data_IF_068542876657
#
_entry.id   IF_068542876657
#
_cell.length_a   1.000
_cell.length_b   1.000
_cell.length_c   1.000
_cell.angle_alpha   90.00
_cell.angle_beta   90.00
_cell.angle_gamma   90.00
#
_symmetry.space_group_name_H-M   'P 1'
#
loop_
_entity.id
_entity.type
_entity.pdbx_description
1 polymer ?
#
# COMPACT_ATOMS: atom_id res chain seq x y z
N UNK A 1 -26.36 56.25 49.15
CA UNK A 1 -27.72 55.73 49.07
C UNK A 1 -27.62 55.25 47.37
N UNK A 2 -27.52 53.84 47.05
CA UNK A 2 -27.68 53.61 45.53
C UNK A 2 -28.63 53.85 44.92
N UNK A 3 -29.11 54.67 44.27
CA UNK A 3 -29.99 54.75 43.59
C UNK A 3 -30.66 53.71 42.48
N UNK A 4 -31.80 54.04 42.36
CA UNK A 4 -32.69 52.59 41.61
C UNK A 4 -31.69 52.36 40.29
N UNK A 5 -31.56 53.16 39.43
CA UNK A 5 -30.60 53.11 38.81
C UNK A 5 -29.37 52.14 38.48
N UNK A 6 -29.03 52.02 40.08
CA UNK A 6 -27.80 51.10 40.17
C UNK A 6 -27.94 49.94 40.13
N UNK A 7 -29.33 49.39 40.74
CA UNK A 7 -29.87 48.46 41.16
C UNK A 7 -30.39 47.83 39.55
N UNK A 8 -30.83 48.74 38.64
CA UNK A 8 -31.29 48.30 37.20
C UNK A 8 -30.00 48.05 36.79
N UNK A 9 -29.31 48.85 36.57
CA UNK A 9 -27.97 48.18 35.74
C UNK A 9 -26.92 46.95 36.70
N UNK A 10 -27.21 46.91 37.66
CA UNK A 10 -26.75 45.71 38.60
C UNK A 10 -27.47 43.89 38.15
N UNK A 11 -28.77 44.78 37.75
CA UNK A 11 -29.57 43.12 37.46
C UNK A 11 -29.49 42.90 36.05
N UNK A 12 -29.15 44.05 35.43
CA UNK A 12 -29.06 43.38 34.21
C UNK A 12 -27.53 42.82 33.51
N UNK A 13 -26.89 42.99 34.53
CA UNK A 13 -25.32 42.95 34.30
C UNK A 13 -25.30 41.44 34.38
N UNK A 14 -26.02 41.26 35.66
CA UNK A 14 -26.48 39.44 36.33
C UNK A 14 -26.75 38.90 34.97
N UNK A 15 -27.80 39.59 34.45
CA UNK A 15 -28.49 38.50 33.22
C UNK A 15 -27.42 38.48 32.24
N UNK A 16 -26.88 39.53 31.82
CA UNK A 16 -26.04 39.19 31.00
C UNK A 16 -24.50 38.51 31.10
N UNK A 17 -24.08 38.63 32.28
CA UNK A 17 -22.72 37.25 32.79
C UNK A 17 -23.33 36.38 32.71
N UNK A 18 -24.89 36.21 33.12
CA UNK A 18 -25.66 34.96 33.26
C UNK A 18 -25.78 33.86 31.90
N UNK A 19 -26.09 34.75 30.61
CA UNK A 19 -26.18 34.46 29.15
C UNK A 19 -24.73 34.19 28.80
N UNK A 20 -23.62 35.05 28.74
CA UNK A 20 -22.21 34.28 29.08
C UNK A 20 -21.65 33.00 29.32
N UNK A 21 -22.33 33.01 30.50
CA UNK A 21 -22.05 31.74 31.16
C UNK A 21 -22.31 30.09 30.75
N UNK A 22 -23.41 30.66 29.65
CA UNK A 22 -24.17 29.62 29.23
C UNK A 22 -23.79 29.53 27.38
N UNK A 23 -23.41 30.25 26.73
CA UNK A 23 -22.64 30.51 25.53
C UNK A 23 -21.26 30.12 25.57
N UNK A 24 -21.17 30.29 26.94
CA UNK A 24 -19.04 29.01 27.45
C UNK A 24 -19.14 28.27 26.83
N UNK A 25 -20.47 27.58 27.75
CA UNK A 25 -20.32 26.33 28.36
C UNK A 25 -20.93 25.58 27.00
N UNK A 26 -21.79 26.12 26.26
CA UNK A 26 -21.99 25.57 24.62
C UNK A 26 -21.00 25.34 24.09
N UNK A 27 -19.95 26.76 24.20
CA UNK A 27 -18.45 26.49 23.33
C UNK A 27 -18.15 25.69 23.37
N UNK A 28 -17.79 24.89 25.09
CA UNK A 28 -16.80 24.25 25.73
C UNK A 28 -17.46 22.95 25.40
N UNK A 29 -18.79 22.61 25.40
CA UNK A 29 -18.75 21.64 24.80
C UNK A 29 -18.44 21.02 23.54
N UNK A 30 -18.94 22.27 22.63
CA UNK A 30 -18.76 21.82 21.24
C UNK A 30 -16.91 21.72 20.74
N UNK A 31 -16.41 22.52 21.68
CA UNK A 31 -14.71 22.73 21.35
C UNK A 31 -14.58 21.06 21.87
N UNK A 32 -14.91 20.55 23.39
CA UNK A 32 -14.92 18.85 23.39
C UNK A 32 -15.41 17.82 22.32
N UNK A 33 -16.43 18.08 21.99
CA UNK A 33 -16.97 17.13 20.50
C UNK A 33 -16.40 17.21 19.87
N UNK A 34 -15.67 18.14 19.19
CA UNK A 34 -14.50 18.33 17.77
C UNK A 34 -13.29 17.84 18.34
N UNK A 35 -13.05 18.00 19.68
CA UNK A 35 -11.87 17.38 19.80
C UNK A 35 -11.58 15.83 19.58
N UNK A 36 -12.98 14.90 20.49
CA UNK A 36 -13.17 13.53 19.88
C UNK A 36 -13.31 13.53 18.11
N UNK A 37 -13.77 13.98 17.72
CA UNK A 37 -14.14 13.81 15.92
C UNK A 37 -12.32 14.16 15.38
N UNK A 38 -11.72 14.96 16.16
CA UNK A 38 -10.16 14.85 15.40
C UNK A 38 -9.57 13.79 15.49
N UNK A 39 -9.71 13.12 17.31
CA UNK A 39 -8.74 12.12 17.54
C UNK A 39 -9.49 11.09 16.70
N UNK A 40 -10.71 10.74 16.69
CA UNK A 40 -11.06 9.37 15.82
C UNK A 40 -10.76 9.95 14.30
N UNK A 41 -10.66 10.68 13.65
CA UNK A 41 -10.29 11.19 12.29
C UNK A 41 -8.66 10.69 12.12
N UNK A 42 -8.04 11.08 13.39
CA UNK A 42 -6.70 10.92 13.54
C UNK A 42 -6.61 9.10 13.41
N UNK A 43 -6.61 8.72 14.35
CA UNK A 43 -6.98 7.06 13.96
C UNK A 43 -7.45 6.77 12.46
N UNK A 44 -8.55 7.07 12.43
CA UNK A 44 -8.87 6.39 10.78
C UNK A 44 -7.65 6.85 9.87
N UNK A 45 -7.15 8.03 9.89
CA UNK A 45 -6.12 8.19 9.02
C UNK A 45 -4.39 7.36 9.21
N UNK A 46 -4.02 7.27 10.65
CA UNK A 46 -3.17 6.17 10.88
C UNK A 46 -3.40 4.74 10.17
N UNK A 47 -5.00 4.09 10.28
CA UNK A 47 -5.23 3.25 9.70
C UNK A 47 -5.17 2.82 7.82
N UNK A 48 -5.17 3.61 7.28
CA UNK A 48 -5.43 3.92 5.92
C UNK A 48 -3.55 3.98 5.72
N UNK A 49 -2.80 4.81 6.53
CA UNK A 49 -1.49 4.55 6.04
C UNK A 49 -1.15 3.08 6.16
N UNK A 50 -1.64 2.16 6.78
CA UNK A 50 -0.92 0.85 7.87
C UNK A 50 -1.04 0.30 6.39
N UNK A 51 -2.59 0.19 5.97
CA UNK A 51 -3.66 -0.66 4.82
C UNK A 51 -2.85 -0.12 3.83
N UNK A 52 -2.38 1.28 3.05
CA UNK A 52 -1.19 0.97 2.00
C UNK A 52 -0.69 0.54 1.83
N UNK A 53 0.29 0.62 2.93
CA UNK A 53 1.87 -0.41 3.27
C UNK A 53 1.53 -1.67 3.14
N UNK A 54 0.61 -2.12 3.47
CA UNK A 54 -0.12 -3.88 3.55
C UNK A 54 0.10 -4.33 2.20
N UNK A 55 -0.56 -3.08 1.00
CA UNK A 55 -1.52 -3.90 -0.14
C UNK A 55 0.07 -3.80 -0.75
N UNK A 56 0.94 -2.35 -1.11
CA UNK A 56 2.42 -2.50 -1.35
C UNK A 56 2.81 -3.29 -1.50
N UNK A 57 3.34 -3.89 -0.24
CA UNK A 57 3.78 -5.13 0.07
C UNK A 57 3.39 -6.66 -0.69
N UNK A 58 2.42 -6.29 -0.63
CA UNK A 58 1.55 -7.96 -1.38
C UNK A 58 2.11 -7.71 -3.16
N UNK A 59 1.43 -6.52 -3.55
CA UNK A 59 1.61 -6.17 -4.50
C UNK A 59 3.31 -7.00 -5.10
N UNK A 60 3.73 -6.36 -4.69
CA UNK A 60 5.37 -6.35 -5.21
C UNK A 60 6.30 -7.79 -4.96
N UNK A 61 5.54 -8.52 -3.76
CA UNK A 61 5.98 -9.97 -3.53
C UNK A 61 4.81 -10.60 -4.69
N UNK A 62 3.43 -10.42 -4.70
CA UNK A 62 3.29 -10.75 -6.41
C UNK A 62 3.50 -10.70 -7.88
N UNK A 63 4.36 -9.56 -8.14
CA UNK A 63 5.19 -9.22 -9.05
C UNK A 63 6.58 -10.35 -9.15
N UNK A 64 7.31 -10.22 -8.24
CA UNK A 64 8.14 -10.96 -7.82
C UNK A 64 8.10 -12.71 -8.64
N UNK A 65 7.11 -12.85 -7.54
CA UNK A 65 6.71 -14.19 -8.20
C UNK A 65 6.19 -14.68 -9.69
N UNK A 66 5.47 -13.34 -10.46
CA UNK A 66 5.21 -13.51 -11.52
C UNK A 66 6.15 -13.65 -12.68
N UNK A 67 7.57 -12.71 -12.14
CA UNK A 67 8.91 -12.87 -12.59
C UNK A 67 9.41 -13.94 -12.55
N UNK A 68 9.46 -14.58 -11.87
CA UNK A 68 10.22 -15.87 -11.67
C UNK A 68 9.09 -16.87 -12.29
N UNK A 69 7.61 -16.91 -12.70
CA UNK A 69 6.82 -18.02 -13.47
C UNK A 69 7.24 -17.41 -14.83
N UNK A 70 7.46 -16.18 -15.13
CA UNK A 70 7.83 -15.99 -16.46
C UNK A 70 8.96 -16.23 -16.98
N UNK A 71 9.88 -16.25 -16.25
CA UNK A 71 11.41 -17.28 -16.69
C UNK A 71 11.21 -18.79 -16.49
N UNK A 72 10.36 -19.26 -15.90
CA UNK A 72 10.30 -20.69 -15.63
C UNK A 72 9.67 -20.99 -16.90
N UNK A 73 8.49 -19.99 -17.40
CA UNK A 73 7.90 -20.72 -18.76
C UNK A 73 8.75 -20.79 -20.12
N UNK A 74 9.55 -19.46 -20.06
CA UNK A 74 10.58 -19.34 -21.31
C UNK A 74 12.35 -20.56 -21.37
N UNK A 75 12.21 -21.17 -19.83
CA UNK A 75 13.35 -22.11 -19.89
C UNK A 75 12.45 -23.32 -20.51
N UNK A 76 11.46 -24.07 -20.07
CA UNK A 76 10.37 -25.17 -20.43
C UNK A 76 10.33 -24.68 -21.90
N UNK A 77 10.28 -23.57 -22.75
CA UNK A 77 9.59 -23.14 -23.92
C UNK A 77 11.50 -23.55 -24.58
N UNK A 78 12.15 -23.38 -24.00
CA UNK A 78 13.90 -23.29 -24.85
C UNK A 78 13.91 -25.06 -24.95
N UNK A 79 13.64 -25.64 -23.60
CA UNK A 79 13.80 -27.18 -23.79
C UNK A 79 12.80 -27.53 -24.47
N UNK A 80 11.36 -27.67 -24.54
CA UNK A 80 10.57 -28.20 -25.77
C UNK A 80 11.40 -27.57 -27.34
N UNK A 81 12.17 -26.76 -27.50
CA UNK A 81 12.35 -26.36 -28.91
C UNK A 81 13.77 -27.08 -29.00
N UNK A 82 14.83 -27.29 -28.28
CA UNK A 82 15.77 -28.09 -28.00
C UNK A 82 15.65 -29.78 -29.01
N UNK A 83 14.39 -30.16 -27.53
CA UNK A 83 13.93 -31.53 -28.20
C UNK A 83 13.24 -31.67 -29.76
N UNK A 84 12.60 -30.92 -30.22
CA UNK A 84 11.97 -30.80 -31.09
C UNK A 84 13.18 -30.81 -31.79
N UNK A 85 13.88 -30.14 -32.05
CA UNK A 85 15.45 -29.92 -33.11
C UNK A 85 15.92 -31.24 -33.30
N UNK A 86 16.09 -31.48 -31.73
CA UNK A 86 16.72 -33.05 -31.33
C UNK A 86 15.99 -33.85 -32.42
N UNK A 87 15.14 -34.14 -31.95
CA UNK A 87 13.61 -35.15 -32.76
C UNK A 87 13.62 -35.13 -34.51
N UNK A 88 13.68 -33.86 -35.23
CA UNK A 88 14.23 -33.34 -36.27
C UNK A 88 15.34 -34.02 -36.71
N UNK A 89 16.12 -34.09 -36.47
CA UNK A 89 17.60 -33.95 -36.77
C UNK A 89 18.06 -35.53 -36.65
N UNK A 90 17.13 -36.48 -35.71
CA UNK A 90 17.12 -37.63 -35.55
C UNK A 90 16.35 -38.18 -36.83
N UNK A 91 15.12 -37.88 -36.64
CA UNK A 91 14.54 -38.29 -38.18
C UNK A 91 15.41 -38.38 -39.57
N UNK A 92 15.79 -36.93 -39.66
CA UNK A 92 16.57 -36.40 -40.93
C UNK A 92 18.14 -37.87 -41.21
N UNK A 93 18.53 -38.30 -39.96
CA UNK A 93 19.19 -39.11 -40.12
C UNK A 93 18.87 -40.80 -40.48
N UNK A 94 17.66 -40.73 -40.63
CA UNK A 94 17.11 -42.32 -40.39
C UNK A 94 16.64 -42.55 -41.88
N UNK A 95 16.00 -41.04 -42.32
CA UNK A 95 15.86 -41.25 -43.49
C UNK A 95 16.34 -41.26 -44.59
N UNK A 96 17.56 -40.61 -44.14
CA UNK A 96 19.12 -41.06 -45.25
C UNK A 96 19.93 -42.50 -44.95
N UNK A 97 19.42 -42.94 -44.20
CA UNK A 97 19.50 -44.65 -44.36
C UNK A 97 18.98 -45.66 -45.27
N UNK A 98 18.02 -45.35 -45.58
CA UNK A 98 16.90 -46.15 -46.02
C UNK A 98 16.90 -45.95 -47.54
N UNK A 99 17.63 -45.25 -48.16
CA UNK A 99 17.61 -45.37 -49.76
C UNK A 99 18.52 -45.95 -50.64
N UNK A 100 18.94 -47.67 -50.58
CA UNK A 100 19.83 -47.95 -51.07
C UNK A 100 18.92 -49.37 -51.29
N UNK A 101 18.77 -49.62 -52.95
CA UNK A 101 17.86 -50.97 -53.62
C UNK A 101 18.62 -52.29 -53.85
N UNK A 102 18.09 -53.17 -52.90
CA UNK A 102 19.20 -54.30 -53.00
C UNK A 102 18.32 -54.75 -54.37
N UNK A 103 19.19 -54.86 -55.44
CA UNK A 103 19.02 -55.84 -56.47
C UNK A 103 19.53 -57.08 -56.25
N UNK A 104 19.01 -58.26 -56.19
CA UNK A 104 19.52 -59.39 -56.49
C UNK A 104 19.37 -60.09 -58.16
N UNK A 105 20.11 -61.02 -59.03
CA UNK A 105 20.15 -62.19 -59.44
C UNK A 105 20.81 -63.13 -59.01
N UNK A 106 20.32 -64.69 -59.49
CA UNK A 106 20.63 -66.12 -59.19
C UNK A 106 21.86 -66.33 -59.52
N UNK A 107 22.99 -67.45 -59.09
CA UNK A 107 22.86 -68.99 -59.75
C UNK A 107 23.50 -69.72 -58.53
N UNK A 108 23.84 -70.99 -58.59
CA UNK A 108 24.31 -71.93 -58.15
C UNK A 108 25.24 -72.53 -58.65
N UNK A 109 26.31 -73.14 -57.56
CA UNK A 109 26.13 -74.81 -58.30
C UNK A 109 26.17 -75.64 -56.40
N UNK A 110 25.64 -76.71 -56.55
CA UNK A 110 25.43 -78.28 -55.44
C UNK A 110 27.07 -78.39 -55.63
N UNK A 111 27.08 -78.64 -54.15
CA UNK A 111 28.12 -79.87 -53.75
C UNK A 111 27.53 -80.32 -52.56
N UNK A 112 27.23 -82.28 -52.92
CA UNK A 112 27.48 -83.48 -51.89
C UNK A 112 28.18 -83.77 -51.33
N UNK A 113 27.98 -84.07 -50.08
CA UNK A 113 29.26 -85.51 -49.69
C UNK A 113 28.42 -85.01 -48.24
N UNK A 114 27.51 -86.04 -47.52
CA UNK A 114 28.00 -87.03 -46.53
C UNK A 114 28.64 -87.26 -45.69
N UNK A 115 27.84 -87.47 -44.57
CA UNK A 115 28.42 -88.36 -43.25
C UNK A 115 27.75 -87.35 -42.18
N UNK A 116 27.26 -88.30 -41.12
CA UNK A 116 27.15 -88.68 -39.87
C UNK A 116 26.49 -87.66 -38.87
N UNK A 117 25.54 -88.08 -38.42
CA UNK A 117 24.36 -87.41 -37.17
C UNK A 117 25.11 -87.53 -36.12
N UNK A 118 25.58 -86.91 -35.14
CA UNK A 118 25.70 -86.98 -33.70
C UNK A 118 24.83 -85.73 -33.32
N UNK A 119 23.40 -86.46 -32.08
CA UNK A 119 23.11 -85.69 -31.65
C UNK A 119 23.69 -85.65 -30.34
N UNK A 120 24.03 -84.35 -30.01
CA UNK A 120 24.54 -84.29 -28.57
C UNK A 120 23.73 -82.99 -28.06
N UNK A 121 22.85 -83.12 -26.76
CA UNK A 121 21.94 -82.35 -26.19
C UNK A 121 23.37 -81.83 -24.98
N UNK A 122 23.03 -80.44 -24.82
CA UNK A 122 23.27 -79.60 -23.82
C UNK A 122 23.52 -78.63 -24.28
N UNK A 123 22.25 -77.92 -23.28
CA UNK A 123 21.64 -76.49 -22.85
C UNK A 123 22.95 -75.36 -22.26
N UNK A 124 22.61 -74.17 -22.23
CA UNK A 124 24.70 -73.24 -22.82
C UNK A 124 24.88 -72.48 -21.63
N UNK A 125 26.22 -72.03 -21.64
CA UNK A 125 26.74 -70.70 -21.23
C UNK A 125 28.38 -70.68 -21.90
N UNK A 126 27.17 -69.91 -22.67
CA UNK A 126 28.31 -69.10 -24.07
C UNK A 126 28.64 -67.45 -23.65
N UNK A 127 29.15 -67.05 -23.21
CA UNK A 127 29.44 -65.47 -22.89
C UNK A 127 29.28 -64.84 -24.02
N UNK A 128 28.71 -63.56 -24.12
CA UNK A 128 28.13 -63.15 -25.42
C UNK A 128 28.23 -61.66 -24.83
N UNK A 129 28.98 -60.45 -24.76
CA UNK A 129 28.85 -59.17 -25.39
C UNK A 129 28.32 -59.50 -26.86
N UNK A 130 27.34 -58.86 -27.32
CA UNK A 130 27.50 -57.37 -28.28
C UNK A 130 26.06 -56.31 -27.62
N UNK A 131 26.37 -55.41 -27.41
CA UNK A 131 25.56 -54.51 -26.72
C UNK A 131 24.16 -54.29 -27.72
N UNK A 132 23.16 -54.83 -26.76
CA UNK A 132 21.35 -54.77 -27.01
C UNK A 132 21.04 -53.22 -27.63
N UNK A 133 20.84 -53.09 -28.85
CA UNK A 133 20.27 -52.54 -29.56
C UNK A 133 18.65 -52.32 -28.32
N UNK A 134 18.60 -51.11 -27.61
CA UNK A 134 17.31 -50.42 -27.15
C UNK A 134 16.40 -50.57 -27.86
N UNK A 135 15.36 -51.70 -28.17
CA UNK A 135 14.20 -51.22 -28.38
C UNK A 135 13.22 -49.88 -28.96
N UNK A 136 13.19 -49.26 -29.91
CA UNK A 136 12.69 -47.87 -30.63
C UNK A 136 11.36 -47.79 -30.04
N UNK A 137 10.65 -48.87 -28.76
CA UNK A 137 9.89 -48.79 -27.68
C UNK A 137 9.56 -47.73 -26.34
N UNK A 138 11.25 -48.15 -26.10
CA UNK A 138 11.20 -47.28 -25.23
C UNK A 138 11.23 -45.22 -24.98
N UNK A 139 11.16 -44.85 -26.19
CA UNK A 139 10.86 -43.49 -26.42
C UNK A 139 9.16 -43.23 -27.11
N UNK A 140 8.47 -44.05 -26.73
CA UNK A 140 7.22 -44.05 -27.26
C UNK A 140 6.76 -42.49 -26.70
N UNK A 141 6.61 -41.59 -26.54
CA UNK A 141 5.76 -40.69 -26.66
C UNK A 141 4.92 -40.65 -25.91
N UNK A 142 4.88 -39.40 -24.84
CA UNK A 142 3.92 -39.40 -23.25
C UNK A 142 3.00 -40.33 -23.42
N UNK A 143 2.75 -40.50 -21.71
CA UNK A 143 2.43 -41.28 -20.88
C UNK A 143 1.06 -41.02 -20.56
N UNK A 144 0.08 -41.54 -21.14
CA UNK A 144 -1.66 -40.97 -21.07
C UNK A 144 -1.64 -40.28 -19.82
N UNK A 145 -1.13 -40.61 -18.66
CA UNK A 145 -1.22 -40.62 -17.17
C UNK A 145 -0.46 -38.93 -17.39
N UNK A 146 0.59 -38.71 -18.13
CA UNK A 146 1.25 -37.27 -17.87
C UNK A 146 0.20 -36.17 -18.67
N UNK A 147 -0.17 -36.63 -19.79
CA UNK A 147 -1.28 -35.68 -20.15
C UNK A 147 -2.61 -35.58 -19.26
N UNK A 148 -2.73 -36.46 -18.62
CA UNK A 148 -4.12 -36.14 -17.87
C UNK A 148 -3.47 -35.34 -16.87
N UNK A 149 -2.56 -35.53 -15.93
CA UNK A 149 -1.69 -34.08 -15.31
C UNK A 149 -1.46 -33.00 -15.87
N UNK A 150 -1.08 -32.69 -17.12
CA UNK A 150 -0.86 -31.49 -17.06
C UNK A 150 -2.05 -31.18 -17.87
N UNK A 151 -3.16 -31.93 -18.38
CA UNK A 151 -4.91 -30.97 -18.39
C UNK A 151 -5.56 -30.40 -17.00
N UNK A 152 -5.29 -31.58 -16.19
CA UNK A 152 -5.59 -31.26 -14.64
C UNK A 152 -5.06 -29.66 -14.27
N UNK A 153 -3.14 -29.77 -14.46
CA UNK A 153 -2.29 -28.55 -14.16
C UNK A 153 -3.12 -27.23 -14.91
N UNK A 154 -3.05 -27.33 -15.88
CA UNK A 154 -4.00 -26.39 -17.14
C UNK A 154 -5.00 -25.77 -16.46
N UNK A 155 -6.03 -26.94 -16.73
CA UNK A 155 -7.36 -25.88 -15.74
C UNK A 155 -7.10 -25.69 -14.57
N UNK A 156 -6.22 -26.10 -13.85
CA UNK A 156 -5.94 -25.33 -12.47
C UNK A 156 -5.75 -24.08 -12.15
N UNK A 157 -4.67 -24.10 -13.22
CA UNK A 157 -3.83 -22.47 -13.68
C UNK A 157 -5.19 -21.75 -13.67
N UNK A 158 -5.76 -22.00 -15.18
CA UNK A 158 -6.75 -21.72 -15.85
C UNK A 158 -7.75 -21.03 -14.92
N UNK A 159 -8.26 -21.51 -14.03
CA UNK A 159 -8.87 -21.45 -12.38
C UNK A 159 -8.14 -20.06 -11.68
N UNK A 160 -7.14 -20.16 -11.59
CA UNK A 160 -6.21 -19.83 -10.60
C UNK A 160 -6.06 -17.98 -11.05
N UNK A 161 -5.86 -18.31 -12.15
CA UNK A 161 -5.88 -17.09 -13.34
C UNK A 161 -7.38 -16.36 -13.51
N UNK A 162 -8.36 -16.99 -13.22
CA UNK A 162 -9.85 -16.31 -13.41
C UNK A 162 -9.89 -15.89 -11.63
N UNK A 163 -9.55 -16.55 -11.05
CA UNK A 163 -9.60 -15.79 -9.36
C UNK A 163 -8.95 -14.99 -9.27
N UNK A 164 -7.46 -15.05 -9.80
CA UNK A 164 -7.06 -13.13 -9.80
C UNK A 164 -7.38 -12.31 -10.67
N UNK A 165 -7.91 -12.30 -11.71
CA UNK A 165 -8.55 -11.53 -12.50
C UNK A 165 -9.91 -11.16 -12.09
N UNK A 166 -10.43 -11.86 -10.82
CA UNK A 166 -11.53 -11.40 -10.21
C UNK A 166 -11.33 -10.27 -9.16
N UNK A 167 -10.20 -10.80 -8.31
CA UNK A 167 -10.02 -10.50 -7.18
C UNK A 167 -8.97 -9.08 -7.19
N UNK A 168 -8.39 -8.65 -8.99
CA UNK A 168 -7.83 -7.80 -9.40
C UNK A 168 -9.09 -7.02 -9.36
N UNK A 169 -10.08 -7.17 -10.35
CA UNK A 169 -10.98 -6.15 -10.71
C UNK A 169 -12.19 -5.91 -9.17
N UNK A 170 -12.18 -6.68 -8.42
CA UNK A 170 -12.51 -5.84 -6.80
C UNK A 170 -12.09 -4.95 -6.06
N UNK A 171 -10.49 -5.05 -6.28
CA UNK A 171 -9.53 -4.23 -5.54
C UNK A 171 -9.26 -3.16 -6.05
N UNK A 172 -9.61 -3.11 -7.68
CA UNK A 172 -9.43 -1.75 -8.69
C UNK A 172 -10.76 -0.95 -8.26
N UNK A 173 -11.93 -1.51 -8.23
CA UNK A 173 -13.14 -0.98 -7.42
C UNK A 173 -13.24 -0.23 -6.01
N UNK A 174 -12.36 -1.02 -5.21
CA UNK A 174 -12.02 -1.01 -3.68
C UNK A 174 -11.60 0.59 -3.40
N UNK A 175 -10.54 0.47 -4.84
CA UNK A 175 -9.28 1.70 -4.79
C UNK A 175 -9.96 3.25 -5.34
N UNK A 176 -10.77 2.69 -6.36
CA UNK A 176 -11.55 3.77 -7.00
C UNK A 176 -12.58 4.48 -6.04
N UNK A 177 -13.06 3.58 -5.30
CA UNK A 177 -14.04 4.16 -4.29
C UNK A 177 -13.58 5.21 -3.29
N UNK A 178 -12.20 4.16 -2.71
CA UNK A 178 -11.16 5.22 -1.42
C UNK A 178 -11.05 6.25 -2.30
N UNK A 179 -10.06 5.99 -3.63
CA UNK A 179 -9.33 7.48 -4.12
C UNK A 179 -10.68 8.76 -4.18
N UNK A 180 -12.71 8.57 -4.43
CA UNK A 180 -13.01 9.24 -4.45
C UNK A 180 -13.40 9.76 -3.39
N UNK A 181 -13.82 9.14 -2.29
CA UNK A 181 -13.79 9.46 -0.78
C UNK A 181 -12.63 10.39 -0.19
N UNK A 182 -11.30 10.30 -0.84
CA UNK A 182 -10.01 10.84 -0.36
C UNK A 182 -10.15 12.35 -1.12
N UNK A 183 -10.69 12.45 -2.18
CA UNK A 183 -10.78 13.72 -3.12
C UNK A 183 -12.07 14.39 -2.26
N UNK A 184 -13.04 13.52 -2.20
CA UNK A 184 -14.44 14.51 -1.32
C UNK A 184 -13.66 15.33 -0.05
N UNK A 185 -13.10 14.47 0.95
CA UNK A 185 -12.65 15.00 2.20
C UNK A 185 -11.56 15.80 1.72
N UNK A 186 -10.84 16.18 0.81
CA UNK A 186 -9.79 16.71 0.61
C UNK A 186 -10.44 18.50 -0.25
N UNK A 187 -12.24 18.36 -0.41
CA UNK A 187 -12.24 19.17 -1.02
C UNK A 187 -13.36 19.80 0.17
N UNK A 188 -13.60 19.20 1.42
CA UNK A 188 -13.83 19.50 2.76
C UNK A 188 -13.07 20.19 3.46
N UNK A 189 -11.48 20.09 3.69
CA UNK A 189 -11.01 20.64 4.08
C UNK A 189 -10.45 21.83 3.64
N UNK A 190 -10.67 22.08 2.31
CA UNK A 190 -10.54 23.32 1.41
C UNK A 190 -11.39 24.00 1.81
N UNK A 191 -12.49 23.50 1.97
CA UNK A 191 -14.05 24.28 2.28
C UNK A 191 -13.62 25.11 3.70
N UNK A 192 -13.05 24.27 4.26
CA UNK A 192 -13.16 24.38 5.90
C UNK A 192 -11.80 25.34 6.46
N UNK A 193 -11.08 25.31 5.55
CA UNK A 193 -9.60 25.98 5.94
C UNK A 193 -9.85 27.65 5.04
N UNK A 194 -10.65 27.36 4.10
CA UNK A 194 -11.11 28.85 3.45
C UNK A 194 -12.44 29.82 4.30
N UNK A 195 -13.33 29.02 4.93
CA UNK A 195 -14.47 29.53 6.37
C UNK A 195 -13.16 29.84 7.43
N UNK A 196 -12.67 28.71 7.74
CA UNK A 196 -11.31 29.86 8.52
C UNK A 196 -10.49 30.58 8.84
N UNK A 197 -9.94 30.81 7.31
CA UNK A 197 -9.06 31.98 7.30
C UNK A 197 -10.37 33.25 7.02
N UNK A 198 -11.39 33.59 6.48
CA UNK A 198 -12.27 34.14 6.41
C UNK A 198 -12.96 34.63 7.88
N UNK A 199 -13.00 33.97 8.78
CA UNK A 199 -13.03 33.80 10.60
C UNK A 199 -11.64 34.70 11.03
N UNK A 200 -10.51 34.20 10.63
CA UNK A 200 -9.57 35.17 11.34
C UNK A 200 -9.23 36.12 11.08
N UNK A 201 -9.45 36.34 9.18
CA UNK A 201 -9.48 37.95 8.80
C UNK A 201 -10.63 38.59 9.45
N UNK A 202 -11.64 38.50 9.35
CA UNK A 202 -12.87 38.97 9.81
C UNK A 202 -12.56 39.60 11.42
N UNK A 203 -11.95 38.43 12.25
CA UNK A 203 -10.96 38.58 13.77
C UNK A 203 -10.22 39.87 13.89
N UNK A 204 -9.29 40.05 13.04
CA UNK A 204 -8.00 40.94 13.20
C UNK A 204 -8.90 41.97 12.51
N UNK A 205 -9.82 42.16 12.08
CA UNK A 205 -10.40 43.60 11.52
C UNK A 205 -10.99 44.05 12.67
N UNK A 206 -12.03 43.58 13.17
CA UNK A 206 -12.36 43.74 14.58
C UNK A 206 -11.70 44.16 15.68
N UNK A 207 -10.64 43.37 16.12
CA UNK A 207 -9.43 43.88 17.16
C UNK A 207 -9.17 45.20 16.84
N UNK A 208 -8.82 45.75 15.12
CA UNK A 208 -8.16 46.75 14.70
C UNK A 208 -9.10 47.17 14.86
N UNK A 209 -10.59 47.50 14.80
CA UNK A 209 -11.52 48.50 14.86
C UNK A 209 -11.42 49.03 16.40
N UNK A 210 -11.43 47.73 17.16
CA UNK A 210 -11.54 48.26 18.68
C UNK A 210 -10.61 48.97 19.02
N UNK A 211 -9.09 48.45 18.74
CA UNK A 211 -7.99 50.00 18.95
C UNK A 211 -8.28 50.69 18.34
N UNK A 212 -8.42 50.78 17.68
CA UNK A 212 -8.78 52.68 16.63
C UNK A 212 -9.66 53.32 17.76
N UNK A 213 -10.97 52.51 18.34
CA UNK A 213 -11.96 52.92 19.19
C UNK A 213 -11.08 53.43 20.50
N UNK A 214 -10.60 52.49 20.75
CA UNK A 214 -10.34 52.96 22.36
C UNK A 214 -9.05 54.26 22.19
N UNK A 215 -7.94 53.96 20.94
CA UNK A 215 -7.58 55.28 20.80
C UNK A 215 -8.15 56.85 20.60
N UNK A 216 -9.83 56.29 20.22
CA UNK A 216 -10.54 57.68 19.92
C UNK A 216 -10.86 58.28 21.35
N UNK A 217 -11.19 57.31 22.46
CA UNK A 217 -11.14 57.96 23.62
C UNK A 217 -11.08 59.18 24.00
N UNK A 218 -11.56 60.48 23.99
CA UNK A 218 -10.39 61.55 24.69
C UNK A 218 -9.93 61.09 26.02
N UNK A 219 -8.64 61.20 26.48
CA UNK A 219 -8.14 61.23 27.23
C UNK A 219 -8.29 61.74 28.37
N UNK A 220 -9.15 62.00 29.31
CA UNK A 220 -9.25 62.66 30.49
C UNK A 220 -7.83 63.47 30.33
N UNK A 221 -7.78 64.76 31.23
CA UNK A 221 -6.71 65.30 31.85
C UNK A 221 -6.28 64.52 32.81
N UNK A 222 -5.27 63.50 33.02
CA UNK A 222 -5.04 62.83 33.88
C UNK A 222 -4.59 63.71 35.54
N UNK A 223 -5.98 63.46 36.28
CA UNK A 223 -5.69 64.18 37.93
C UNK A 223 -4.69 63.45 38.91
N UNK A 224 -3.91 63.86 38.86
CA UNK A 224 -2.59 64.02 39.66
C UNK A 224 -3.01 63.71 41.00
N UNK A 225 -3.32 62.29 41.52
CA UNK A 225 -4.10 61.91 42.21
C UNK A 225 -4.13 60.36 42.58
N UNK A 226 -2.87 59.00 41.86
CA UNK A 226 -3.55 58.10 41.94
C UNK A 226 -1.78 58.01 42.81
N UNK A 227 -1.87 58.04 44.12
CA UNK A 227 -0.73 57.43 44.63
C UNK A 227 -0.46 56.52 44.85
N UNK A 228 -0.03 55.36 44.73
CA UNK A 228 0.63 54.12 45.62
C UNK A 228 2.12 54.36 44.21
N UNK A 229 2.91 54.54 45.29
CA UNK A 229 4.31 54.53 44.88
C UNK A 229 5.20 53.46 44.49
N UNK A 230 5.80 53.58 43.22
CA UNK A 230 6.69 52.15 42.58
C UNK A 230 6.77 50.57 43.52
N UNK A 231 7.23 51.19 44.60
CA UNK A 231 7.61 50.33 45.86
C UNK A 231 6.31 49.99 46.91
N UNK A 232 5.08 49.89 46.06
CA UNK A 232 3.87 49.42 46.29
C UNK A 232 3.08 48.42 45.81
N UNK A 233 3.49 48.84 44.85
CA UNK A 233 2.29 47.79 44.09
C UNK A 233 2.36 46.40 44.26
N UNK A 234 1.61 46.27 45.12
CA UNK A 234 0.96 44.35 45.64
C UNK A 234 0.47 43.62 44.25
N UNK A 235 0.69 43.08 43.78
CA UNK A 235 0.06 42.07 42.48
C UNK A 235 -0.59 40.99 43.63
N UNK A 236 0.03 40.17 44.88
CA UNK A 236 -0.53 39.08 44.94
C UNK A 236 -0.06 39.30 46.77
N UNK A 237 -1.08 39.29 47.70
CA UNK A 237 -0.99 39.60 49.08
C UNK A 237 0.36 38.68 49.87
N UNK A 238 0.00 37.41 48.93
CA UNK A 238 1.35 36.81 49.75
C UNK A 238 2.73 36.57 49.38
N UNK A 239 3.08 37.73 48.10
CA UNK A 239 4.29 37.70 47.74
C UNK A 239 5.16 39.13 48.00
N UNK A 240 4.53 39.60 48.54
CA UNK A 240 5.28 41.07 49.04
C UNK A 240 5.54 42.12 48.25
N UNK A 241 5.80 43.02 48.54
CA UNK A 241 6.48 44.07 47.55
C UNK A 241 7.18 43.84 46.26
N UNK A 242 6.67 44.30 45.43
CA UNK A 242 7.75 43.79 43.92
C UNK A 242 9.13 44.24 44.22
N UNK A 243 9.84 43.13 44.27
CA UNK A 243 11.40 43.60 43.93
C UNK A 243 11.98 43.41 42.44
N UNK A 244 12.40 45.37 42.31
CA UNK A 244 12.82 45.14 40.79
C UNK A 244 14.07 44.74 40.53
N UNK A 245 13.91 43.31 40.12
CA UNK A 245 15.15 42.19 39.42
C UNK A 245 14.57 41.90 38.30
N UNK A 246 15.52 42.12 37.57
CA UNK A 246 15.62 41.69 36.14
C UNK A 246 15.72 42.53 34.89
N UNK A 247 16.29 43.72 34.30
CA UNK A 247 16.59 44.08 33.49
C UNK A 247 16.84 43.10 32.16
N UNK A 248 15.81 42.85 31.52
CA UNK A 248 16.32 41.50 30.13
C UNK A 248 16.46 42.61 29.23
N UNK A 249 18.18 42.54 28.55
CA UNK A 249 18.97 43.80 27.89
C UNK A 249 18.60 43.25 26.57
N UNK A 250 18.24 42.32 26.35
CA UNK A 250 17.45 41.90 24.59
C UNK A 250 16.79 40.70 24.96
N UNK A 251 15.84 40.65 23.57
CA UNK A 251 14.88 39.43 23.88
C UNK A 251 15.34 38.83 22.33
N UNK A 252 15.70 37.42 22.56
CA UNK A 252 15.94 37.07 21.26
C UNK A 252 14.88 36.94 20.29
N UNK A 253 15.76 37.54 18.58
CA UNK A 253 14.70 37.98 17.68
C UNK A 253 13.95 36.47 17.11
N UNK A 254 12.61 36.92 16.87
CA UNK A 254 11.86 34.93 16.52
C UNK A 254 12.42 35.35 15.26
N UNK A 255 13.02 33.89 14.55
CA UNK A 255 13.74 34.12 13.42
C UNK A 255 11.66 33.16 12.66
N UNK A 256 11.82 33.88 11.51
CA UNK A 256 10.14 33.48 10.58
C UNK A 256 10.55 31.53 10.71
N UNK A 257 9.73 31.35 10.92
CA UNK A 257 8.73 29.99 10.05
C UNK A 257 7.85 30.49 9.40
#
# INVERSE_FOLDING_TARGET
MATEEDDFELEKLRAEIQQEKQMKEMLEQSAVELRVTVEELEKRFESIDNEGNEWKTRFETQEEMNQQLEKQIITLQDKVEDAKRNLKDAKAYVEGSRVSPVNSPPDSPKSKSTGITINISVSPQAGKTPREIKTFDDLSDANPTMIKSLEKEKNQLFNQLRDLEWRLDQESKAYHKANDERKQYLLEINSTKNNLDDVRTRHRAAVTLQQREIESIPRTPRDVGGNIPEDQRIIDPKKGPIKKTAGVRNLPSLEQI
#
